data_IF_802554824386
#
_entry.id   IF_802554824386
#
_cell.length_a   1.000
_cell.length_b   1.000
_cell.length_c   1.000
_cell.angle_alpha   90.00
_cell.angle_beta   90.00
_cell.angle_gamma   90.00
#
_symmetry.space_group_name_H-M   'P 1'
#
loop_
_entity.id
_entity.type
_entity.pdbx_description
1 polymer ?
#
# COMPACT_ATOMS: atom_id res chain seq x y z
N UNK A 1 -19.66 9.02 7.79
CA UNK A 1 -20.06 8.09 6.30
C UNK A 1 -19.54 6.39 7.12
N UNK A 2 -20.43 5.66 7.75
CA UNK A 2 -20.31 4.42 8.25
C UNK A 2 -18.96 3.99 7.70
N UNK A 3 -17.95 3.04 7.85
CA UNK A 3 -17.26 2.70 6.93
C UNK A 3 -17.56 1.16 6.94
N UNK A 4 -17.83 0.16 5.90
CA UNK A 4 -18.39 -0.89 5.94
C UNK A 4 -16.91 -1.81 6.22
N UNK A 5 -17.32 -2.68 7.37
CA UNK A 5 -16.17 -3.33 7.42
C UNK A 5 -15.81 -3.89 6.39
N UNK A 6 -14.34 -4.23 6.23
CA UNK A 6 -14.16 -5.43 5.12
C UNK A 6 -15.00 -6.58 5.14
N UNK A 7 -15.16 -7.35 4.28
CA UNK A 7 -15.52 -8.67 4.32
C UNK A 7 -14.43 -9.58 4.83
N UNK A 8 -14.90 -10.39 5.59
CA UNK A 8 -14.22 -11.14 6.94
C UNK A 8 -13.43 -11.99 5.50
N UNK A 9 -11.93 -12.31 4.94
CA UNK A 9 -11.81 -12.85 3.72
C UNK A 9 -11.23 -14.33 5.05
N UNK A 10 -11.22 -15.73 4.34
CA UNK A 10 -10.90 -16.71 4.88
C UNK A 10 -9.61 -16.68 5.09
N UNK A 11 -9.00 -15.81 4.04
CA UNK A 11 -7.59 -15.66 3.84
C UNK A 11 -6.72 -14.53 4.95
N UNK A 12 -7.76 -13.99 5.47
CA UNK A 12 -7.02 -13.17 6.83
C UNK A 12 -7.07 -14.10 8.06
N UNK A 13 -7.88 -15.14 7.71
CA UNK A 13 -7.80 -15.76 9.08
C UNK A 13 -6.80 -16.79 9.36
N UNK A 14 -6.38 -16.81 10.74
CA UNK A 14 -5.26 -17.83 11.27
C UNK A 14 -4.84 -19.03 10.94
N UNK A 15 -3.97 -19.63 10.04
CA UNK A 15 -3.72 -21.10 8.93
C UNK A 15 -4.60 -22.17 9.79
N UNK A 16 -4.58 -21.87 11.28
CA UNK A 16 -4.82 -22.92 12.31
C UNK A 16 -6.75 -22.71 11.80
N UNK A 17 -7.54 -21.99 12.33
CA UNK A 17 -8.44 -21.68 11.94
C UNK A 17 -8.85 -22.12 10.21
N UNK A 18 -8.27 -21.25 9.49
CA UNK A 18 -8.38 -21.89 7.79
C UNK A 18 -8.45 -23.45 7.95
N UNK A 19 -7.39 -24.19 8.11
CA UNK A 19 -7.12 -25.41 7.97
C UNK A 19 -8.25 -26.25 8.94
N UNK A 20 -9.02 -26.05 9.97
CA UNK A 20 -10.10 -26.54 10.32
C UNK A 20 -11.60 -26.63 9.06
N UNK A 21 -11.71 -25.05 8.58
CA UNK A 21 -12.54 -25.00 8.06
C UNK A 21 -12.60 -25.55 6.64
N UNK A 22 -11.32 -25.65 5.99
CA UNK A 22 -10.76 -26.75 5.06
C UNK A 22 -11.53 -28.63 5.13
N UNK A 23 -10.70 -28.84 6.51
CA UNK A 23 -11.04 -30.43 6.85
C UNK A 23 -12.59 -30.09 7.13
N UNK A 24 -13.42 -29.42 7.34
CA UNK A 24 -14.89 -29.21 7.84
C UNK A 24 -15.47 -28.88 6.64
N UNK A 25 -14.71 -28.17 5.45
CA UNK A 25 -15.77 -28.44 4.07
C UNK A 25 -15.46 -29.23 2.99
N UNK A 26 -14.03 -30.38 3.25
CA UNK A 26 -13.67 -31.29 2.30
C UNK A 26 -13.87 -32.27 3.01
N UNK A 27 -13.64 -32.73 4.20
CA UNK A 27 -13.69 -34.05 5.01
C UNK A 27 -14.73 -35.02 4.45
N UNK A 28 -16.20 -34.58 4.54
CA UNK A 28 -17.35 -35.40 4.20
C UNK A 28 -17.38 -36.47 2.62
N UNK A 29 -16.57 -35.84 2.04
CA UNK A 29 -16.43 -37.01 1.24
C UNK A 29 -15.76 -37.91 0.59
N UNK A 30 -14.65 -38.14 1.91
CA UNK A 30 -13.54 -38.70 1.92
C UNK A 30 -14.23 -40.14 2.42
N UNK A 31 -15.10 -40.31 3.08
CA UNK A 31 -15.41 -41.44 4.10
C UNK A 31 -16.25 -42.32 3.36
N UNK A 32 -16.96 -42.22 2.07
CA UNK A 32 -17.95 -43.26 2.37
C UNK A 32 -17.60 -44.66 1.17
N UNK A 33 -16.06 -43.90 0.71
CA UNK A 33 -15.41 -45.27 -0.29
C UNK A 33 -14.08 -45.71 0.60
N UNK A 34 -13.26 -44.89 1.24
CA UNK A 34 -12.20 -45.77 1.88
C UNK A 34 -12.11 -45.59 3.21
N UNK A 35 -12.86 -45.09 3.91
CA UNK A 35 -13.41 -45.26 5.70
C UNK A 35 -13.66 -46.74 6.27
N UNK A 36 -14.13 -47.46 4.92
CA UNK A 36 -13.75 -49.31 5.49
C UNK A 36 -12.63 -49.42 5.69
N UNK A 37 -11.58 -48.81 5.25
CA UNK A 37 -10.21 -49.84 5.35
C UNK A 37 -8.94 -48.94 6.19
N UNK A 38 -9.21 -47.54 6.72
CA UNK A 38 -8.57 -46.94 7.88
C UNK A 38 -9.61 -46.17 8.99
N UNK A 39 -9.69 -46.88 9.69
CA UNK A 39 -10.45 -47.09 11.03
C UNK A 39 -9.43 -47.44 12.08
N UNK A 40 -8.11 -46.70 12.21
CA UNK A 40 -7.36 -46.32 13.55
C UNK A 40 -6.72 -45.40 13.62
N UNK A 41 -7.38 -44.64 14.37
CA UNK A 41 -6.72 -43.13 14.61
C UNK A 41 -7.04 -41.64 13.91
N UNK A 42 -7.90 -41.55 13.84
CA UNK A 42 -7.85 -39.52 13.90
C UNK A 42 -9.36 -38.59 14.58
N UNK A 43 -8.89 -37.72 15.22
CA UNK A 43 -9.69 -37.38 16.10
C UNK A 43 -11.06 -36.89 15.76
N UNK A 44 -12.14 -37.38 15.57
CA UNK A 44 -13.57 -36.88 15.55
C UNK A 44 -14.21 -35.55 16.20
N UNK A 45 -13.07 -35.05 16.97
CA UNK A 45 -13.15 -34.44 18.31
C UNK A 45 -13.45 -32.52 17.67
N UNK A 46 -12.99 -32.68 16.79
CA UNK A 46 -12.12 -31.20 16.23
C UNK A 46 -13.43 -30.72 15.20
N UNK A 47 -13.86 -31.34 14.26
CA UNK A 47 -15.10 -30.88 13.96
C UNK A 47 -16.75 -30.80 14.56
N UNK A 48 -16.67 -31.09 15.59
CA UNK A 48 -17.74 -30.98 16.30
C UNK A 48 -17.63 -29.83 17.04
N UNK A 49 -16.60 -29.59 17.62
CA UNK A 49 -16.28 -27.87 18.33
C UNK A 49 -16.76 -27.11 17.44
N UNK A 50 -16.36 -26.88 16.01
CA UNK A 50 -16.44 -25.70 15.27
C UNK A 50 -17.96 -25.63 14.69
N UNK A 51 -18.14 -26.75 14.43
CA UNK A 51 -19.78 -26.56 15.20
C UNK A 51 -20.81 -26.14 15.40
N UNK A 52 -20.32 -26.24 16.70
CA UNK A 52 -20.89 -25.86 17.77
C UNK A 52 -20.33 -24.05 18.12
N UNK A 53 -19.37 -23.63 17.87
CA UNK A 53 -18.77 -22.28 17.86
C UNK A 53 -19.70 -21.47 16.61
N UNK A 54 -19.74 -22.23 15.71
CA UNK A 54 -19.86 -21.38 14.42
C UNK A 54 -22.20 -21.21 14.53
N UNK A 55 -22.56 -21.75 15.79
CA UNK A 55 -24.11 -21.34 15.86
C UNK A 55 -24.79 -22.12 14.72
N UNK A 56 -24.50 -23.32 13.73
CA UNK A 56 -25.28 -23.59 12.62
C UNK A 56 -26.04 -24.85 13.02
N UNK A 57 -27.45 -24.48 13.62
CA UNK A 57 -27.77 -25.69 13.90
C UNK A 57 -27.94 -27.07 13.58
N UNK A 58 -27.32 -28.11 14.38
CA UNK A 58 -27.40 -29.43 14.37
C UNK A 58 -28.50 -29.60 15.51
N UNK A 59 -30.27 -29.76 14.76
CA UNK A 59 -31.26 -30.78 15.06
C UNK A 59 -31.42 -31.07 14.35
N UNK A 60 -30.78 -32.31 14.02
CA UNK A 60 -31.78 -33.47 12.71
C UNK A 60 -31.60 -34.44 13.44
N UNK A 61 -32.57 -34.88 14.18
CA UNK A 61 -33.21 -36.55 14.44
C UNK A 61 -32.90 -37.39 13.14
N UNK A 62 -32.50 -38.32 13.02
CA UNK A 62 -32.87 -39.42 11.85
C UNK A 62 -33.81 -40.08 11.53
N UNK A 63 -34.83 -39.04 10.81
CA UNK A 63 -35.86 -39.89 9.75
C UNK A 63 -36.31 -38.67 9.23
N UNK A 64 -35.97 -38.68 8.15
CA UNK A 64 -36.15 -38.60 6.36
C UNK A 64 -35.34 -38.63 6.01
N UNK A 65 -35.67 -39.38 4.70
CA UNK A 65 -34.79 -38.79 3.30
C UNK A 65 -34.84 -37.80 2.73
N UNK A 66 -34.09 -36.96 2.83
CA UNK A 66 -33.86 -35.32 2.70
C UNK A 66 -33.13 -35.03 1.45
N UNK A 67 -33.44 -34.47 0.54
CA UNK A 67 -32.47 -34.07 -0.80
C UNK A 67 -31.02 -33.34 -0.49
N UNK A 68 -30.71 -33.09 0.84
CA UNK A 68 -29.45 -32.16 1.01
C UNK A 68 -28.37 -32.41 0.87
N UNK A 69 -28.15 -33.74 0.09
CA UNK A 69 -26.99 -34.61 -0.27
C UNK A 69 -26.33 -33.49 -1.96
N UNK A 70 -27.24 -32.71 -2.45
CA UNK A 70 -27.13 -31.63 -3.65
C UNK A 70 -26.85 -30.31 -3.19
N UNK A 71 -26.80 -29.94 -1.87
CA UNK A 71 -26.95 -28.97 -1.40
C UNK A 71 -25.17 -28.77 -0.78
N UNK A 72 -24.69 -30.33 -0.70
CA UNK A 72 -23.44 -30.14 0.05
C UNK A 72 -22.46 -30.41 -1.14
N UNK A 73 -22.64 -31.07 -2.59
CA UNK A 73 -21.79 -30.91 -3.48
C UNK A 73 -22.00 -29.53 -3.90
N UNK A 74 -22.74 -28.79 -3.71
CA UNK A 74 -22.50 -27.29 -4.11
C UNK A 74 -21.81 -26.44 -3.33
N UNK A 75 -22.06 -26.79 -2.04
CA UNK A 75 -21.41 -25.88 -0.80
C UNK A 75 -19.84 -25.47 -1.03
N UNK A 76 -19.04 -27.06 -1.71
CA UNK A 76 -17.95 -27.06 -1.98
C UNK A 76 -17.30 -26.62 -3.50
N UNK A 77 -18.29 -26.32 -4.11
CA UNK A 77 -17.94 -25.36 -5.71
C UNK A 77 -17.84 -24.03 -5.32
N UNK A 78 -19.34 -23.63 -4.19
CA UNK A 78 -18.92 -21.96 -3.20
C UNK A 78 -18.15 -21.75 -2.80
N UNK A 79 -17.64 -22.71 -2.06
CA UNK A 79 -15.88 -22.40 -1.48
C UNK A 79 -14.49 -22.28 -2.36
N UNK A 80 -14.82 -23.27 -3.34
CA UNK A 80 -13.70 -22.98 -4.25
C UNK A 80 -13.70 -21.95 -5.17
N UNK A 81 -14.95 -21.32 -5.19
CA UNK A 81 -15.46 -19.54 -5.72
C UNK A 81 -14.71 -18.94 -5.04
N UNK A 82 -15.52 -18.68 -3.72
CA UNK A 82 -14.83 -17.88 -2.92
C UNK A 82 -13.54 -17.66 -2.50
N UNK A 83 -12.95 -19.11 -2.60
CA UNK A 83 -11.11 -18.96 -2.40
C UNK A 83 -10.79 -18.77 -3.11
N UNK A 84 -11.19 -19.14 -4.79
CA UNK A 84 -10.50 -18.45 -5.76
C UNK A 84 -10.63 -16.76 -5.86
N UNK A 85 -11.75 -16.50 -5.11
CA UNK A 85 -11.94 -15.00 -5.68
C UNK A 85 -11.13 -14.30 -4.35
N UNK A 86 -11.57 -14.98 -3.31
CA UNK A 86 -10.14 -14.23 -2.00
C UNK A 86 -8.80 -14.40 -2.39
N UNK A 87 -8.25 -15.37 -3.14
CA UNK A 87 -7.05 -15.89 -3.81
C UNK A 87 -6.42 -14.57 -4.68
N UNK A 88 -7.65 -14.13 -5.21
CA UNK A 88 -7.31 -13.38 -6.63
C UNK A 88 -7.41 -11.70 -5.86
N UNK A 89 -7.85 -11.54 -4.80
CA UNK A 89 -7.80 -10.52 -4.15
C UNK A 89 -6.40 -10.16 -3.13
N UNK A 90 -6.12 -11.52 -2.59
CA UNK A 90 -4.80 -11.55 -1.81
C UNK A 90 -3.93 -11.34 -2.56
N UNK A 91 -3.72 -11.85 -4.05
CA UNK A 91 -2.53 -11.82 -5.53
C UNK A 91 -2.44 -10.15 -5.69
N UNK A 92 -3.51 -9.68 -5.71
CA UNK A 92 -3.31 -8.14 -5.90
C UNK A 92 -3.31 -7.34 -4.68
N UNK A 93 -3.00 -7.62 -4.04
CA UNK A 93 -2.71 -6.73 -2.90
C UNK A 93 -1.41 -7.33 -2.57
N UNK A 94 -0.64 -8.00 -2.36
CA UNK A 94 0.86 -8.36 -2.59
C UNK A 94 1.21 -7.66 -4.07
N UNK A 95 0.92 -7.85 -4.98
CA UNK A 95 1.78 -7.57 -6.32
C UNK A 95 1.65 -6.24 -6.28
N UNK A 96 3.08 -5.25 -6.46
CA UNK A 96 3.31 -3.76 -7.07
C UNK A 96 2.65 -3.51 -8.23
N UNK A 97 2.17 -2.65 -8.82
CA UNK A 97 1.98 -2.12 -10.09
C UNK A 97 2.50 -0.67 -10.42
N UNK A 98 2.85 -1.16 -11.77
CA UNK A 98 3.66 0.04 -12.18
C UNK A 98 2.68 1.19 -13.14
N UNK A 99 2.18 2.09 -13.04
CA UNK A 99 1.93 2.99 -13.73
C UNK A 99 2.36 4.04 -14.13
N UNK A 100 1.99 4.59 -15.57
CA UNK A 100 3.14 5.32 -16.40
C UNK A 100 2.44 6.87 -16.07
N UNK A 101 3.14 7.83 -16.60
CA UNK A 101 3.42 8.92 -16.32
C UNK A 101 1.71 9.50 -16.17
N UNK A 102 1.15 9.30 -17.35
CA UNK A 102 -0.58 9.80 -17.44
C UNK A 102 -0.94 9.43 -16.72
N UNK A 103 -1.07 8.54 -15.68
CA UNK A 103 -1.85 7.95 -14.93
C UNK A 103 -1.77 8.15 -13.20
N UNK A 104 -1.16 9.62 -13.45
CA UNK A 104 -1.01 10.84 -12.71
C UNK A 104 -2.47 11.58 -12.33
N UNK A 105 -2.78 11.66 -13.64
CA UNK A 105 -4.01 12.43 -13.90
C UNK A 105 -5.64 11.53 -13.15
N UNK A 106 -6.38 11.86 -12.43
CA UNK A 106 -7.74 10.67 -12.17
C UNK A 106 -8.38 10.80 -12.92
N UNK A 107 -8.39 11.39 -13.54
CA UNK A 107 -9.38 10.94 -15.13
C UNK A 107 -8.72 9.92 -16.27
N UNK A 108 -7.84 9.99 -16.01
CA UNK A 108 -6.75 8.65 -17.15
C UNK A 108 -6.88 7.61 -16.04
N UNK A 109 -6.38 7.34 -15.18
CA UNK A 109 -6.31 6.67 -13.88
C UNK A 109 -7.86 6.03 -13.73
N UNK A 110 -8.93 6.57 -13.83
CA UNK A 110 -10.42 5.90 -13.55
C UNK A 110 -10.45 5.40 -14.87
N UNK A 111 -10.07 6.00 -16.42
CA UNK A 111 -10.61 5.04 -17.69
C UNK A 111 -9.75 3.58 -17.37
N UNK A 112 -8.71 3.38 -16.91
CA UNK A 112 -7.85 2.41 -16.64
C UNK A 112 -8.50 1.35 -15.78
N UNK A 113 -8.61 2.03 -14.41
CA UNK A 113 -9.48 1.16 -13.32
C UNK A 113 -10.77 0.57 -13.74
N UNK A 114 -11.87 1.55 -14.60
CA UNK A 114 -12.46 1.25 -15.13
C UNK A 114 -13.31 -0.13 -15.59
N UNK A 115 -11.96 -1.43 -15.57
CA UNK A 115 -12.65 -2.78 -15.61
C UNK A 115 -11.99 -3.75 -14.28
N UNK A 116 -12.02 -2.60 -13.46
CA UNK A 116 -11.51 -3.40 -12.03
C UNK A 116 -12.79 -3.58 -11.26
N UNK A 117 -13.74 -4.04 -10.51
CA UNK A 117 -14.28 -4.75 -9.45
C UNK A 117 -14.18 -3.81 -8.33
N UNK A 118 -15.04 -2.88 -7.62
CA UNK A 118 -14.85 -2.31 -6.73
C UNK A 118 -14.16 -3.24 -5.48
N UNK A 119 -13.87 -4.26 -5.22
CA UNK A 119 -13.06 -4.58 -4.54
C UNK A 119 -11.95 -5.20 -5.02
N UNK A 120 -11.90 -5.76 -5.81
CA UNK A 120 -10.41 -5.33 -6.48
C UNK A 120 -9.54 -4.11 -6.90
N UNK A 121 -10.32 -3.41 -6.76
CA UNK A 121 -9.75 -1.58 -6.44
C UNK A 121 -9.25 -1.70 -5.28
N UNK A 122 -10.18 -1.88 -3.95
CA UNK A 122 -9.84 -1.63 -3.09
C UNK A 122 -8.30 -2.60 -2.49
N UNK A 123 -8.78 -3.71 -3.27
CA UNK A 123 -7.42 -4.48 -2.68
C UNK A 123 -5.57 -4.12 -3.28
N UNK A 124 -6.12 -2.94 -4.45
CA UNK A 124 -4.94 -2.84 -4.78
C UNK A 124 -3.65 -1.55 -2.89
N UNK A 125 -2.56 -2.53 -2.84
CA UNK A 125 -1.97 -2.10 -1.74
C UNK A 125 -0.44 -1.23 -2.13
N UNK A 126 -0.42 -1.63 -3.20
CA UNK A 126 1.07 -1.19 -3.71
C UNK A 126 0.92 -0.52 -5.04
N UNK A 127 1.31 0.35 -5.44
CA UNK A 127 1.34 1.05 -6.58
C UNK A 127 2.45 2.15 -6.74
N UNK A 128 3.36 1.95 -8.08
CA UNK A 128 4.16 3.13 -8.24
C UNK A 128 3.96 3.35 -9.57
N UNK A 129 4.44 5.22 -9.19
CA UNK A 129 4.00 6.25 -10.44
C UNK A 129 5.27 6.45 -10.66
N UNK A 130 5.51 6.03 -12.63
CA UNK A 130 6.56 6.95 -13.00
C UNK A 130 6.53 7.71 -13.69
N UNK A 131 6.70 8.92 -13.33
CA UNK A 131 5.98 10.44 -14.16
C UNK A 131 7.31 11.38 -14.13
N UNK A 132 6.93 12.08 -15.46
CA UNK A 132 7.77 13.35 -15.72
C UNK A 132 7.38 13.82 -14.50
N UNK A 133 8.29 15.18 -14.09
CA UNK A 133 8.18 16.22 -12.97
C UNK A 133 6.94 17.16 -13.00
N UNK A 134 6.35 17.38 -14.62
CA UNK A 134 5.37 18.23 -15.17
C UNK A 134 3.59 17.32 -15.17
N UNK A 135 3.93 16.07 -15.05
CA UNK A 135 2.79 15.49 -15.18
C UNK A 135 2.49 15.15 -13.14
N UNK A 136 3.63 15.03 -12.35
CA UNK A 136 3.26 15.07 -10.90
C UNK A 136 2.60 16.43 -10.42
N UNK A 137 2.71 16.93 -11.22
CA UNK A 137 1.79 18.31 -10.82
C UNK A 137 0.55 18.01 -9.82
N UNK A 138 0.03 17.05 -10.97
CA UNK A 138 -1.29 16.64 -10.69
C UNK A 138 -2.12 16.24 -9.32
N UNK A 139 -0.65 15.63 -8.38
CA UNK A 139 -0.54 14.96 -7.43
C UNK A 139 -1.07 16.43 -6.21
N UNK A 140 -0.83 17.38 -6.47
CA UNK A 140 -1.09 18.51 -5.46
C UNK A 140 -2.54 19.08 -5.95
N UNK A 141 -3.20 19.40 -7.52
CA UNK A 141 -3.97 19.86 -8.04
C UNK A 141 -5.23 19.21 -8.35
N UNK A 142 -4.83 17.84 -8.45
CA UNK A 142 -6.24 16.93 -8.55
C UNK A 142 -6.07 15.76 -8.20
N UNK A 143 -5.39 15.19 -7.11
CA UNK A 143 -5.68 14.47 -6.01
C UNK A 143 -6.24 14.77 -4.46
N UNK A 144 -6.63 16.47 -4.74
CA UNK A 144 -7.60 16.46 -3.46
C UNK A 144 -6.98 15.65 -1.94
N UNK A 145 -5.61 15.18 -1.26
CA UNK A 145 -5.38 14.59 -0.65
C UNK A 145 -5.82 13.27 -0.62
N UNK A 146 -5.82 12.62 -1.50
CA UNK A 146 -6.82 11.20 -1.66
C UNK A 146 -5.76 10.77 -3.00
N UNK A 147 -5.06 9.63 -3.05
CA UNK A 147 -4.29 8.77 -4.02
C UNK A 147 -5.06 8.61 -5.56
N UNK A 148 -4.83 9.43 -6.65
CA UNK A 148 -5.90 9.94 -7.99
C UNK A 148 -6.68 9.94 -7.38
N UNK A 149 -7.26 10.89 -6.45
CA UNK A 149 -8.46 11.43 -6.26
C UNK A 149 -9.77 10.31 -6.02
N UNK A 150 -8.97 8.72 -5.31
CA UNK A 150 -9.64 7.58 -5.68
C UNK A 150 -10.00 7.09 -4.01
N UNK A 151 -11.74 8.00 -3.12
CA UNK A 151 -11.57 6.70 -2.09
C UNK A 151 -11.61 5.88 -1.38
N UNK A 152 -12.26 4.89 -2.30
CA UNK A 152 -11.79 3.77 -2.17
C UNK A 152 -10.16 3.21 -1.77
N UNK A 153 -9.07 3.48 -2.50
CA UNK A 153 -7.94 3.10 -2.89
C UNK A 153 -7.16 3.41 -1.29
N UNK A 154 -6.51 2.35 -0.49
CA UNK A 154 -5.71 2.64 0.26
C UNK A 154 -5.03 1.84 0.39
N UNK A 155 -3.41 2.44 -0.03
CA UNK A 155 -1.93 2.00 -0.40
C UNK A 155 -1.48 1.63 1.45
N UNK A 156 -0.94 0.60 0.91
CA UNK A 156 0.36 0.28 2.15
C UNK A 156 1.57 1.05 1.52
N UNK A 157 1.89 0.92 0.30
CA UNK A 157 2.83 1.72 -0.18
C UNK A 157 2.95 2.31 -1.23
N UNK A 158 2.71 3.76 -1.43
CA UNK A 158 3.01 4.51 -2.76
C UNK A 158 4.46 4.52 -3.52
N UNK A 159 4.71 4.24 -4.36
CA UNK A 159 5.94 4.30 -4.80
C UNK A 159 5.84 5.87 -6.11
N UNK A 160 6.88 6.50 -5.96
CA UNK A 160 7.15 7.87 -6.26
C UNK A 160 8.42 7.46 -7.47
N UNK A 161 8.89 7.44 -8.62
CA UNK A 161 9.62 7.61 -9.84
C UNK A 161 9.40 8.68 -10.39
N UNK A 162 10.22 10.00 -10.52
CA UNK A 162 10.35 11.16 -11.15
C UNK A 162 10.90 10.51 -12.56
N UNK A 163 10.88 10.90 -13.29
CA UNK A 163 11.66 10.89 -14.65
C UNK A 163 11.99 11.99 -15.05
N UNK A 164 13.70 12.31 -15.64
CA UNK A 164 13.44 13.52 -16.34
C UNK A 164 13.21 14.20 -17.34
N UNK A 165 12.59 14.93 -17.85
CA UNK A 165 12.05 15.75 -18.99
C UNK A 165 13.33 15.11 -20.39
N UNK A 166 12.38 15.10 -21.22
CA UNK A 166 13.57 14.66 -22.64
C UNK A 166 14.05 16.08 -22.77
N UNK A 167 15.37 16.79 -22.24
CA UNK A 167 15.93 17.64 -22.68
C UNK A 167 16.82 17.39 -23.76
N UNK A 168 16.73 18.40 -24.96
CA UNK A 168 17.25 18.40 -26.47
C UNK A 168 18.69 19.50 -26.02
N UNK A 169 19.02 20.00 -24.96
CA UNK A 169 19.46 21.43 -25.01
C UNK A 169 20.30 20.79 -23.64
N UNK A 170 22.08 20.06 -23.87
CA UNK A 170 23.02 20.19 -22.88
C UNK A 170 23.53 21.02 -21.89
N UNK A 171 23.19 22.70 -22.38
CA UNK A 171 24.11 23.47 -22.27
C UNK A 171 22.94 24.11 -20.62
N UNK A 172 22.22 24.01 -20.86
CA UNK A 172 21.20 24.31 -19.42
C UNK A 172 20.55 23.09 -18.36
N UNK A 173 21.56 22.24 -18.77
CA UNK A 173 20.75 20.43 -17.96
C UNK A 173 20.75 20.89 -16.28
N UNK A 174 21.54 21.37 -16.06
CA UNK A 174 21.95 21.53 -14.44
C UNK A 174 21.09 22.81 -13.93
N UNK A 175 20.85 24.26 -14.55
CA UNK A 175 19.55 24.62 -14.15
C UNK A 175 18.68 24.17 -14.23
N UNK A 176 18.36 23.58 -15.20
CA UNK A 176 17.05 22.71 -15.31
C UNK A 176 16.63 21.94 -14.38
N UNK A 177 17.29 21.05 -14.41
CA UNK A 177 17.48 20.09 -13.06
C UNK A 177 17.34 20.31 -11.82
N UNK A 178 17.63 21.31 -11.35
CA UNK A 178 17.36 22.07 -10.46
C UNK A 178 16.45 22.71 -10.04
N UNK A 179 15.66 23.56 -10.80
CA UNK A 179 14.60 24.27 -11.26
C UNK A 179 13.19 23.10 -11.12
N UNK A 180 13.56 21.96 -11.82
CA UNK A 180 12.74 20.88 -11.50
C UNK A 180 13.08 19.86 -10.17
N UNK A 181 14.02 20.03 -9.65
CA UNK A 181 13.79 19.61 -8.34
C UNK A 181 13.39 20.28 -7.08
N UNK A 182 13.25 21.93 -7.45
CA UNK A 182 12.78 22.40 -6.24
C UNK A 182 10.94 22.63 -6.84
N UNK A 183 10.66 22.39 -8.05
CA UNK A 183 9.08 22.28 -8.73
C UNK A 183 8.43 21.04 -7.75
N UNK A 184 9.29 19.99 -7.80
CA UNK A 184 8.85 18.64 -7.62
C UNK A 184 9.35 18.61 -5.55
N UNK A 185 10.06 19.09 -4.88
CA UNK A 185 10.16 19.53 -3.31
C UNK A 185 8.70 20.20 -3.25
N UNK A 186 8.23 21.02 -3.76
CA UNK A 186 6.79 21.90 -3.57
C UNK A 186 5.56 21.03 -3.71
N UNK A 187 5.91 20.25 -5.05
CA UNK A 187 4.57 19.06 -5.16
C UNK A 187 4.38 18.03 -4.02
N UNK A 188 5.54 18.06 -3.64
CA UNK A 188 5.50 16.36 -3.04
C UNK A 188 5.34 16.97 -1.29
N UNK A 189 5.81 18.23 -0.70
CA UNK A 189 5.43 19.05 0.17
C UNK A 189 3.75 19.72 0.23
N UNK A 190 3.62 19.83 -0.79
CA UNK A 190 2.02 20.25 -0.83
C UNK A 190 0.75 19.05 -0.90
N UNK A 191 1.38 17.66 -1.62
CA UNK A 191 1.07 16.30 -1.60
C UNK A 191 0.77 15.80 -0.13
N UNK A 192 1.90 16.04 0.98
CA UNK A 192 1.66 15.81 1.89
C UNK A 192 1.41 15.99 3.20
N UNK A 193 0.65 17.30 2.81
CA UNK A 193 0.03 18.29 4.16
C UNK A 193 -1.68 17.27 3.93
N UNK A 194 -1.53 16.96 2.75
CA UNK A 194 -3.26 16.13 2.89
C UNK A 194 -3.26 14.99 2.20
N UNK A 195 -2.46 14.11 2.38
CA UNK A 195 -2.56 12.68 1.49
C UNK A 195 -3.07 11.96 2.65
N UNK A 196 -4.16 11.65 2.41
CA UNK A 196 -4.81 10.35 3.14
C UNK A 196 -4.60 9.24 2.86
N UNK A 197 -5.06 7.63 3.03
CA UNK A 197 -4.98 6.07 2.63
C UNK A 197 -3.52 5.79 1.93
N UNK A 198 -2.77 6.62 2.44
CA UNK A 198 -1.65 5.92 2.18
C UNK A 198 -0.60 6.05 3.60
N UNK A 199 0.01 4.78 3.65
CA UNK A 199 0.87 4.28 5.17
C UNK A 199 1.84 4.86 5.02
N UNK A 200 2.69 4.40 3.71
CA UNK A 200 4.28 5.00 3.01
C UNK A 200 3.97 5.28 1.80
N UNK A 201 5.19 6.38 1.62
CA UNK A 201 5.17 6.99 0.14
C UNK A 201 6.72 7.10 0.28
N UNK A 202 7.15 6.04 -0.63
CA UNK A 202 8.99 5.99 -0.81
C UNK A 202 8.96 6.96 -2.32
N UNK A 203 9.90 8.15 -2.08
CA UNK A 203 10.30 8.47 -3.85
C UNK A 203 11.58 7.87 -3.93
N UNK A 204 11.42 7.54 -5.20
CA UNK A 204 12.89 6.82 -5.81
C UNK A 204 13.98 7.43 -6.21
N UNK A 205 14.79 7.77 -7.13
CA UNK A 205 15.74 8.48 -7.88
C UNK A 205 16.46 7.59 -8.45
N UNK A 206 15.83 7.12 -9.47
CA UNK A 206 16.39 5.93 -10.68
C UNK A 206 17.05 6.45 -11.71
N UNK A 207 17.92 7.38 -11.59
CA UNK A 207 18.96 8.54 -11.99
C UNK A 207 18.08 9.69 -12.57
N UNK A 208 17.43 10.51 -11.88
CA UNK A 208 16.84 11.39 -12.70
C UNK A 208 17.59 12.92 -12.54
N UNK A 209 18.20 12.52 -10.95
CA UNK A 209 18.73 13.92 -10.52
C UNK A 209 20.26 13.40 -10.14
N UNK A 210 21.25 13.99 -10.24
CA UNK A 210 22.69 14.08 -9.46
C UNK A 210 22.50 14.12 -8.09
N UNK A 211 23.23 13.40 -7.52
CA UNK A 211 23.15 13.55 -5.88
C UNK A 211 23.17 14.44 -5.20
N UNK A 212 24.24 15.79 -5.87
CA UNK A 212 23.64 17.06 -5.22
C UNK A 212 22.40 17.51 -5.19
N UNK A 213 21.70 17.92 -6.62
CA UNK A 213 20.47 18.28 -6.50
C UNK A 213 19.14 17.13 -5.75
N UNK A 214 19.23 15.62 -5.84
CA UNK A 214 19.01 15.04 -4.67
C UNK A 214 19.04 15.31 -3.34
N UNK A 215 20.05 16.23 -2.72
CA UNK A 215 19.94 16.69 -2.01
C UNK A 215 19.32 17.48 -1.43
N UNK A 216 19.59 18.65 -2.39
CA UNK A 216 19.04 20.16 -2.38
C UNK A 216 17.13 19.86 -2.76
N UNK A 217 16.62 18.78 -3.58
CA UNK A 217 15.39 18.26 -2.99
C UNK A 217 14.67 18.21 -1.77
N UNK A 218 15.71 16.69 -0.66
CA UNK A 218 15.06 16.83 -0.10
C UNK A 218 15.07 17.33 1.01
N UNK A 219 16.34 18.53 1.28
CA UNK A 219 16.52 19.35 2.39
C UNK A 219 15.10 20.86 1.88
N UNK A 220 15.37 20.80 0.36
CA UNK A 220 13.62 21.65 0.29
C UNK A 220 12.70 21.17 0.84
N UNK A 221 11.75 19.77 0.82
CA UNK A 221 11.13 18.77 1.34
C UNK A 221 10.93 19.26 2.47
N UNK A 222 11.72 19.05 3.33
CA UNK A 222 11.68 18.92 4.96
C UNK A 222 11.49 20.30 5.00
N UNK A 223 12.21 21.56 4.63
CA UNK A 223 12.22 23.06 5.29
C UNK A 223 10.56 23.62 4.54
N UNK A 224 10.25 23.09 3.68
CA UNK A 224 8.55 23.38 3.13
C UNK A 224 7.72 22.78 4.14
N UNK A 225 8.27 21.47 4.64
CA UNK A 225 6.40 20.84 5.74
C UNK A 225 7.09 21.32 7.28
N UNK A 226 8.34 21.58 7.58
CA UNK A 226 8.59 22.44 8.75
C UNK A 226 7.92 23.78 8.71
N UNK A 227 8.19 24.24 7.83
CA UNK A 227 7.49 26.07 7.62
C UNK A 227 6.35 26.12 7.75
N UNK A 228 5.35 24.61 7.20
CA UNK A 228 4.11 24.48 7.29
C UNK A 228 3.16 24.13 8.64
N UNK A 229 4.15 22.57 8.93
CA UNK A 229 3.49 22.21 10.33
C UNK A 229 4.61 21.60 11.45
N UNK A 230 5.66 22.84 11.69
CA UNK A 230 6.67 22.68 12.48
C UNK A 230 7.98 21.26 12.81
N UNK A 231 7.64 21.51 14.27
CA UNK A 231 8.60 19.98 14.26
C UNK A 231 7.41 18.64 13.95
N UNK A 232 6.26 19.16 14.37
CA UNK A 232 5.10 17.90 14.51
C UNK A 232 4.63 18.10 13.34
N UNK A 233 4.48 17.30 12.27
CA UNK A 233 3.71 17.43 10.76
C UNK A 233 2.95 15.86 10.51
N UNK A 234 2.84 14.93 11.54
CA UNK A 234 2.22 13.70 11.49
C UNK A 234 2.72 12.74 10.42
N UNK A 235 4.49 13.07 10.17
CA UNK A 235 4.96 12.45 8.87
C UNK A 235 6.05 11.88 9.61
N UNK A 236 6.73 10.76 9.25
CA UNK A 236 8.12 10.88 9.93
C UNK A 236 8.85 10.15 8.07
N UNK A 237 10.26 10.55 8.41
CA UNK A 237 10.96 10.43 7.43
C UNK A 237 12.07 9.69 7.64
N UNK A 238 12.69 8.66 6.75
CA UNK A 238 13.45 8.18 6.34
C UNK A 238 14.67 7.89 5.04
N UNK A 239 15.66 9.03 5.53
CA UNK A 239 16.42 8.63 4.43
C UNK A 239 16.84 7.08 4.07
N UNK A 240 16.68 6.43 3.20
CA UNK A 240 17.60 5.24 3.09
C UNK A 240 19.26 5.47 2.85
N UNK A 241 19.86 6.28 2.70
CA UNK A 241 21.30 7.19 2.65
C UNK A 241 22.29 6.33 3.52
N UNK A 242 21.57 6.04 4.54
CA UNK A 242 22.30 5.87 6.31
C UNK A 242 22.52 4.41 5.74
N UNK A 243 22.18 3.17 5.78
CA UNK A 243 21.94 1.32 5.64
C UNK A 243 23.14 1.48 4.82
N UNK A 244 23.61 1.71 3.46
CA UNK A 244 24.47 1.23 2.97
C UNK A 244 25.72 1.95 2.26
N UNK A 245 26.85 1.17 3.16
CA UNK A 245 28.45 2.06 2.70
C UNK A 245 28.89 2.05 1.27
N UNK A 246 27.94 1.23 0.48
CA UNK A 246 28.01 0.65 -1.15
C UNK A 246 27.79 1.62 -2.00
N UNK A 247 26.89 3.24 -1.76
CA UNK A 247 26.25 3.45 -2.52
C UNK A 247 27.19 4.01 -3.56
N UNK A 248 26.77 3.81 -4.61
CA UNK A 248 27.66 4.40 -5.96
C UNK A 248 26.51 5.28 -6.68
N UNK A 249 25.71 6.22 -6.40
CA UNK A 249 25.65 7.29 -6.87
C UNK A 249 24.17 7.17 -7.63
N UNK A 250 23.16 6.51 -7.66
CA UNK A 250 22.51 6.00 -8.56
C UNK A 250 21.00 5.70 -8.37
N UNK A 251 20.85 5.41 -7.16
CA UNK A 251 19.17 4.83 -6.39
C UNK A 251 19.08 5.16 -5.09
N UNK A 252 18.97 6.46 -5.41
CA UNK A 252 19.14 6.83 -4.12
C UNK A 252 17.13 7.00 -3.88
N UNK A 253 16.77 6.79 -2.17
CA UNK A 253 15.38 6.99 -2.19
C UNK A 253 15.00 7.42 -0.81
N UNK A 254 14.00 7.92 -0.11
CA UNK A 254 13.72 8.27 0.89
C UNK A 254 12.11 7.84 1.14
N UNK A 255 11.74 7.18 2.01
CA UNK A 255 10.69 6.66 2.98
C UNK A 255 10.07 8.02 4.03
N UNK A 256 8.52 8.82 3.53
CA UNK A 256 7.58 8.93 4.15
C UNK A 256 6.45 8.16 5.08
N UNK A 257 6.57 8.08 6.49
CA UNK A 257 5.20 6.92 6.81
C UNK A 257 3.87 8.74 7.05
N UNK A 258 3.09 8.61 6.97
CA UNK A 258 1.85 9.14 7.31
C UNK A 258 0.90 8.85 8.17
N UNK A 259 0.90 7.31 9.09
CA UNK A 259 0.35 6.37 10.12
C UNK A 259 1.01 6.01 10.83
N UNK A 260 0.74 6.46 12.28
CA UNK A 260 0.89 6.87 13.65
C UNK A 260 0.86 5.54 14.22
N UNK A 261 0.09 4.25 13.60
CA UNK A 261 0.05 2.70 13.23
C UNK A 261 1.37 2.18 13.31
N UNK A 262 2.08 2.58 12.39
CA UNK A 262 3.54 2.40 11.89
C UNK A 262 4.84 3.03 12.58
N UNK A 263 4.59 3.90 13.76
CA UNK A 263 5.29 4.84 13.88
C UNK A 263 6.02 4.11 15.54
N UNK A 264 5.91 2.32 14.91
CA UNK A 264 7.11 1.65 15.53
C UNK A 264 8.52 2.25 16.01
N UNK A 265 8.49 3.34 15.95
CA UNK A 265 10.28 4.02 16.03
C UNK A 265 10.93 4.61 14.86
N UNK A 266 10.25 3.86 13.60
CA UNK A 266 10.85 4.14 11.88
C UNK A 266 10.56 5.64 11.78
N UNK A 267 11.80 5.80 11.30
CA UNK A 267 11.83 7.19 10.74
C UNK A 267 12.24 8.62 11.70
N UNK A 268 12.46 9.95 11.29
CA UNK A 268 12.78 10.88 11.96
C UNK A 268 11.70 11.83 11.85
N UNK A 269 11.09 12.55 12.67
CA UNK A 269 9.92 13.50 12.76
C UNK A 269 10.50 14.46 11.88
N UNK A 270 9.62 15.52 11.26
CA UNK A 270 10.53 16.93 10.56
C UNK A 270 11.25 17.86 11.03
N UNK A 271 11.05 18.04 12.50
CA UNK A 271 11.72 18.81 13.50
C UNK A 271 13.63 18.37 13.38
N UNK A 272 13.26 17.01 13.68
CA UNK A 272 14.72 16.24 14.14
C UNK A 272 15.13 16.18 12.62
N UNK A 273 14.61 15.96 11.78
CA UNK A 273 15.33 15.64 10.52
C UNK A 273 15.72 17.31 10.02
N UNK A 274 14.91 18.10 10.21
CA UNK A 274 15.37 19.66 9.93
C UNK A 274 16.94 19.71 10.62
N UNK A 275 16.86 19.96 12.16
CA UNK A 275 18.31 20.15 12.77
C UNK A 275 19.12 19.28 12.70
N UNK A 276 18.87 17.56 12.28
CA UNK A 276 19.91 16.84 11.49
C UNK A 276 20.33 17.48 10.13
N UNK A 277 19.98 18.01 9.08
CA UNK A 277 20.20 18.67 8.00
C UNK A 277 20.89 19.62 7.82
N UNK A 278 20.58 20.77 9.48
CA UNK A 278 21.25 22.23 9.29
C UNK A 278 22.20 22.08 10.51
N UNK A 279 22.60 20.88 10.80
CA UNK A 279 24.20 20.47 11.47
C UNK A 279 24.14 20.72 13.52
N UNK A 280 22.65 20.44 13.47
CA UNK A 280 22.43 21.01 15.26
C UNK A 280 21.81 21.92 15.65
N UNK A 281 21.41 23.16 15.25
CA UNK A 281 20.79 24.14 15.24
C UNK A 281 19.48 24.30 14.37
N UNK A 282 18.56 24.49 15.19
CA UNK A 282 16.96 24.52 14.37
C UNK A 282 17.57 26.33 13.77
N UNK A 283 17.53 26.38 12.34
CA UNK A 283 17.47 27.27 11.52
C UNK A 283 16.59 27.82 11.48
N UNK A 284 16.74 29.32 11.55
CA UNK A 284 15.85 30.48 12.37
C UNK A 284 14.65 31.03 10.67
N UNK A 285 13.19 30.93 11.33
CA UNK A 285 12.30 31.33 10.63
C UNK A 285 12.99 32.00 9.42
N UNK A 286 13.89 33.11 9.60
CA UNK A 286 13.79 34.29 8.89
C UNK A 286 15.12 34.02 7.44
N UNK A 287 15.60 33.20 8.12
CA UNK A 287 17.14 33.42 7.31
C UNK A 287 16.79 32.39 5.86
N UNK A 288 16.25 31.25 6.49
CA UNK A 288 15.74 30.25 4.70
C UNK A 288 15.06 31.28 3.41
N UNK A 289 14.48 31.94 3.72
CA UNK A 289 14.94 33.30 2.34
C UNK A 289 15.45 33.14 1.36
N UNK A 290 16.97 33.09 1.38
CA UNK A 290 18.34 33.53 0.72
C UNK A 290 18.62 32.73 0.59
N UNK A 291 18.85 32.01 -0.66
CA UNK A 291 19.95 31.07 -1.23
C UNK A 291 20.19 29.94 -0.39
N UNK A 292 19.86 28.55 -0.15
CA UNK A 292 20.31 27.52 -0.50
C UNK A 292 19.92 26.63 -1.87
#
# INVERSE_FOLDING_TARGET
MASIPPPASLLALPCELRNQIYLYIFAEQWTTRDAANLSKGRPAEATNALSLALKLHTKAEPSSVSPDRRLSHFSILLACRKLRTEAQLLALSHTPFDLPSDCSSPDIFALRTAHLSQPQLASLRHLSLTAKINPLRALNESWFGLPFGHPSLRLDKLTIVPQKPDCTTSCYAEIADLSQAHTLAYVLAETLKGLRNVKTLEVRNENCFNYSVWQVLYKGLILKLWRWGGVKCGATFESLEDDREDWKGSDAAFRVYMDECHANGRGREVGDEIIRLAGGELPELETAGVGF
#
